data_IF_218929102047
#
_entry.id   IF_218929102047
#
_cell.length_a   1.000
_cell.length_b   1.000
_cell.length_c   1.000
_cell.angle_alpha   90.00
_cell.angle_beta   90.00
_cell.angle_gamma   90.00
#
_symmetry.space_group_name_H-M   'P 1'
#
loop_
_entity.id
_entity.type
_entity.pdbx_description
1 polymer ?
#
# COMPACT_ATOMS: atom_id res chain seq x y z
N UNK A 1 -3.89 -24.79 10.86
CA UNK A 1 -3.43 -23.37 9.34
C UNK A 1 -1.71 -23.90 9.85
N UNK A 2 -1.56 -23.95 8.36
CA UNK A 2 -0.36 -24.06 8.29
C UNK A 2 0.60 -22.77 7.99
N UNK A 3 1.78 -22.99 9.32
CA UNK A 3 2.67 -22.11 9.22
C UNK A 3 3.36 -21.71 7.77
N UNK A 4 2.73 -21.80 6.86
CA UNK A 4 3.77 -21.04 5.78
C UNK A 4 3.84 -19.57 5.60
N UNK A 5 4.91 -19.40 6.08
CA UNK A 5 5.53 -17.95 5.83
C UNK A 5 5.71 -17.78 4.68
N UNK A 6 4.62 -16.94 4.45
CA UNK A 6 4.55 -16.43 2.57
C UNK A 6 6.34 -15.84 2.86
N UNK A 7 6.98 -16.08 1.63
CA UNK A 7 8.16 -15.61 1.52
C UNK A 7 8.94 -15.29 2.29
N UNK A 8 9.66 -16.32 3.11
CA UNK A 8 10.23 -16.42 4.50
C UNK A 8 11.35 -15.64 4.54
N UNK A 9 12.20 -15.55 3.12
CA UNK A 9 13.24 -15.26 2.97
C UNK A 9 13.83 -13.93 2.69
N UNK A 10 12.24 -12.88 2.44
CA UNK A 10 12.32 -11.33 2.44
C UNK A 10 12.28 -10.81 3.66
N UNK A 11 12.74 -9.53 4.14
CA UNK A 11 12.65 -8.96 5.25
C UNK A 11 11.77 -7.30 4.80
N UNK A 12 10.74 -7.42 5.05
CA UNK A 12 9.54 -6.59 4.80
C UNK A 12 9.57 -5.42 5.87
N UNK A 13 8.94 -4.15 5.36
CA UNK A 13 8.77 -3.41 6.50
C UNK A 13 8.15 -3.42 7.59
N UNK A 14 7.21 -4.64 8.23
CA UNK A 14 6.73 -5.47 9.23
C UNK A 14 7.39 -5.91 9.96
N UNK A 15 8.90 -6.56 9.55
CA UNK A 15 9.89 -6.85 10.33
C UNK A 15 10.49 -6.11 10.92
N UNK A 16 10.87 -5.02 9.96
CA UNK A 16 11.50 -3.35 10.81
C UNK A 16 10.69 -3.13 11.42
N UNK A 17 9.29 -2.41 11.67
CA UNK A 17 9.02 -1.90 12.56
C UNK A 17 8.30 -2.98 13.58
N UNK A 18 8.30 -4.04 13.60
CA UNK A 18 8.44 -5.20 15.04
C UNK A 18 9.34 -5.00 15.72
N UNK A 19 10.48 -4.81 14.58
CA UNK A 19 11.68 -4.81 15.73
C UNK A 19 12.14 -3.82 16.88
N UNK A 20 11.43 -2.40 16.18
CA UNK A 20 11.04 -1.10 17.07
C UNK A 20 10.29 -0.92 17.83
N UNK A 21 9.79 -2.14 17.89
CA UNK A 21 8.48 -2.15 18.97
C UNK A 21 6.98 -1.36 18.56
N UNK A 22 7.01 -1.14 17.20
CA UNK A 22 5.62 -1.11 16.66
C UNK A 22 4.34 -1.66 16.79
N UNK A 23 3.11 -0.97 17.29
CA UNK A 23 1.89 -1.90 17.23
C UNK A 23 1.26 -1.81 15.79
N UNK A 24 1.15 -2.90 15.35
CA UNK A 24 0.93 -3.06 13.42
C UNK A 24 -0.65 -3.86 13.53
N UNK A 25 -1.66 -2.86 12.96
CA UNK A 25 -2.70 -3.49 11.81
C UNK A 25 -2.70 -3.24 10.37
N UNK A 26 -3.23 -4.34 10.04
CA UNK A 26 -3.78 -4.45 8.42
C UNK A 26 -5.55 -3.90 8.26
N UNK A 27 -5.77 -3.08 7.65
CA UNK A 27 -6.94 -3.26 7.95
C UNK A 27 -7.73 -3.17 6.48
N UNK A 28 -8.99 -4.20 6.17
CA UNK A 28 -9.19 -4.51 4.57
C UNK A 28 -10.63 -4.99 4.80
N UNK A 29 -11.36 -4.36 3.49
CA UNK A 29 -12.64 -4.31 3.69
C UNK A 29 -13.29 -5.77 3.07
N UNK A 30 -12.36 -6.67 2.97
CA UNK A 30 -12.27 -7.97 2.26
C UNK A 30 -11.78 -8.78 3.22
N UNK A 31 -11.97 -10.17 2.72
CA UNK A 31 -11.59 -11.56 3.39
C UNK A 31 -10.16 -11.70 3.38
N UNK A 32 -8.98 -11.56 4.59
CA UNK A 32 -7.68 -11.08 4.38
C UNK A 32 -7.31 -12.56 4.10
N UNK A 33 -7.91 -14.00 3.73
CA UNK A 33 -7.31 -15.02 2.92
C UNK A 33 -7.01 -15.07 1.75
N UNK A 34 -7.59 -14.00 1.04
CA UNK A 34 -7.20 -13.78 -0.14
C UNK A 34 -6.17 -13.40 -1.12
N UNK A 35 -5.69 -14.24 -1.69
CA UNK A 35 -3.87 -14.12 -2.47
C UNK A 35 -3.47 -13.97 -1.46
N UNK A 36 -3.34 -14.82 0.10
CA UNK A 36 -2.00 -15.14 1.04
C UNK A 36 -1.97 -13.98 1.83
N UNK A 37 -2.64 -12.61 1.39
CA UNK A 37 -2.56 -11.58 2.99
C UNK A 37 -2.34 -12.14 4.30
N UNK A 38 -3.16 -12.55 5.00
CA UNK A 38 -2.88 -12.82 5.97
C UNK A 38 -1.72 -13.63 6.18
N UNK A 39 -1.55 -14.53 5.63
CA UNK A 39 -0.07 -15.05 5.47
C UNK A 39 1.13 -14.51 5.50
N UNK A 40 1.02 -13.27 4.97
CA UNK A 40 2.02 -12.30 5.08
C UNK A 40 2.05 -11.32 6.18
N UNK A 41 1.14 -10.96 6.16
CA UNK A 41 0.86 -9.53 7.40
C UNK A 41 1.21 -10.45 8.73
N UNK A 42 0.75 -11.68 8.88
CA UNK A 42 0.59 -12.41 10.08
C UNK A 42 2.53 -12.79 10.27
N UNK A 43 2.82 -13.34 9.11
CA UNK A 43 4.83 -13.75 8.81
C UNK A 43 5.40 -12.54 8.89
N UNK A 44 4.96 -11.33 8.47
CA UNK A 44 6.37 -10.12 8.55
C UNK A 44 6.05 -9.07 9.54
N UNK A 45 5.98 -9.10 10.43
CA UNK A 45 5.46 -7.97 11.65
C UNK A 45 4.36 -8.50 12.88
N UNK A 46 3.66 -9.47 12.45
CA UNK A 46 2.46 -9.73 13.02
C UNK A 46 1.53 -8.71 13.34
N UNK A 47 0.92 -8.56 12.10
CA UNK A 47 0.15 -7.47 12.24
C UNK A 47 -1.26 -8.07 12.70
N UNK A 48 -1.79 -7.67 13.54
CA UNK A 48 -3.06 -7.58 13.97
C UNK A 48 -4.09 -7.17 12.65
N UNK A 49 -4.85 -8.22 12.22
CA UNK A 49 -5.94 -7.68 10.88
C UNK A 49 -6.98 -7.57 11.31
N UNK A 50 -7.70 -6.29 10.89
CA UNK A 50 -9.07 -6.25 11.15
C UNK A 50 -9.44 -6.44 9.35
N UNK A 51 -10.15 -7.44 8.95
CA UNK A 51 -10.98 -7.69 8.08
C UNK A 51 -12.50 -7.78 7.57
N UNK A 52 -13.06 -7.91 6.81
CA UNK A 52 -14.40 -8.14 6.95
C UNK A 52 -15.15 -9.09 7.87
N UNK A 53 -14.74 -10.30 8.31
CA UNK A 53 -15.19 -11.38 9.34
C UNK A 53 -14.85 -10.43 10.68
N UNK A 54 -13.52 -9.99 10.93
CA UNK A 54 -13.33 -9.48 12.22
C UNK A 54 -14.44 -7.85 12.06
N UNK A 55 -15.37 -7.71 11.21
CA UNK A 55 -16.06 -6.51 11.64
C UNK A 55 -17.25 -6.82 11.47
N UNK A 56 -17.38 -8.04 11.23
CA UNK A 56 -18.94 -9.03 12.00
C UNK A 56 -18.98 -9.20 13.26
N UNK A 57 -17.46 -9.94 13.82
CA UNK A 57 -17.27 -10.72 14.79
C UNK A 57 -17.49 -9.32 15.91
N UNK A 58 -16.93 -7.56 15.70
CA UNK A 58 -17.03 -7.13 16.47
C UNK A 58 -18.34 -5.95 16.19
N UNK A 59 -19.41 -6.20 15.83
CA UNK A 59 -20.76 -5.80 15.54
C UNK A 59 -20.90 -4.22 15.21
N UNK A 60 -19.71 -4.22 13.93
CA UNK A 60 -19.50 -2.85 12.78
C UNK A 60 -20.84 -3.47 11.77
N UNK A 61 -20.64 -4.66 11.09
CA UNK A 61 -21.47 -5.06 10.13
C UNK A 61 -22.23 -6.00 10.71
N UNK A 62 -23.43 -6.14 10.16
CA UNK A 62 -24.41 -7.24 10.63
C UNK A 62 -23.52 -8.46 9.16
N UNK A 63 -24.08 -9.85 10.14
CA UNK A 63 -23.47 -10.87 9.14
C UNK A 63 -24.18 -11.16 7.74
N UNK A 64 -24.88 -10.40 7.44
CA UNK A 64 -25.19 -10.76 5.91
C UNK A 64 -24.99 -9.47 5.31
N UNK A 65 -24.72 -8.47 5.89
CA UNK A 65 -23.71 -7.23 5.01
C UNK A 65 -22.70 -7.44 4.00
N UNK A 66 -23.12 -7.51 3.15
CA UNK A 66 -21.72 -7.86 1.68
C UNK A 66 -22.29 -7.11 0.95
N UNK A 67 -21.52 -5.99 0.36
CA UNK A 67 -21.81 -4.95 -0.93
C UNK A 67 -20.71 -5.03 -2.38
N UNK A 68 -19.64 -5.74 -2.04
CA UNK A 68 -18.74 -5.66 -3.02
C UNK A 68 -17.99 -7.08 -2.63
N UNK A 69 -16.45 -6.62 -2.20
CA UNK A 69 -15.74 -8.09 -1.89
C UNK A 69 -15.89 -8.22 0.14
N UNK A 70 -16.47 -7.32 0.21
CA UNK A 70 -17.18 -7.12 1.57
C UNK A 70 -17.70 -5.95 2.18
N UNK A 71 -17.15 -5.42 3.00
CA UNK A 71 -17.93 -3.71 2.92
C UNK A 71 -16.83 -2.69 2.45
N UNK A 72 -17.23 -1.64 1.65
CA UNK A 72 -16.78 -0.45 0.96
C UNK A 72 -16.01 0.47 1.73
N UNK A 73 -15.24 1.34 1.00
CA UNK A 73 -13.99 1.77 1.43
C UNK A 73 -14.65 3.10 2.27
N UNK A 74 -15.62 3.37 2.17
CA UNK A 74 -16.57 4.36 2.90
C UNK A 74 -16.69 4.25 4.23
N UNK A 75 -17.25 2.58 4.93
CA UNK A 75 -16.59 2.10 6.24
C UNK A 75 -15.24 1.92 6.34
N UNK A 76 -14.43 1.37 5.29
CA UNK A 76 -12.82 1.58 5.28
C UNK A 76 -12.34 2.61 6.45
N UNK A 77 -12.41 3.37 5.63
CA UNK A 77 -11.86 4.99 5.67
C UNK A 77 -12.76 5.52 7.43
N UNK A 78 -13.71 5.30 7.66
CA UNK A 78 -14.98 5.14 8.75
C UNK A 78 -13.65 4.37 10.02
N UNK A 79 -13.93 3.07 9.96
CA UNK A 79 -12.74 2.21 10.75
C UNK A 79 -11.57 2.37 11.38
N UNK A 80 -11.27 2.98 10.30
CA UNK A 80 -9.33 3.69 10.31
C UNK A 80 -9.54 4.54 11.16
N UNK A 81 -10.08 5.56 11.02
CA UNK A 81 -10.72 6.84 12.32
C UNK A 81 -10.59 5.80 13.65
N UNK A 82 -11.66 5.14 14.19
CA UNK A 82 -11.57 4.27 15.07
C UNK A 82 -10.28 3.64 15.42
N UNK A 83 -9.59 2.27 14.57
CA UNK A 83 -8.43 2.25 14.80
C UNK A 83 -7.31 2.86 15.03
N UNK A 84 -7.19 3.72 14.44
CA UNK A 84 -6.20 4.99 14.80
C UNK A 84 -5.98 5.83 16.43
N UNK A 85 -7.07 6.26 16.72
CA UNK A 85 -7.47 6.64 18.22
C UNK A 85 -7.35 5.30 19.17
N UNK A 86 -7.66 4.49 18.64
CA UNK A 86 -7.31 3.17 19.31
C UNK A 86 -5.49 2.41 19.41
N UNK A 87 -5.28 2.53 18.57
CA UNK A 87 -3.56 2.48 18.01
C UNK A 87 -2.74 3.99 19.05
N UNK A 88 -3.30 5.34 18.80
CA UNK A 88 -2.83 6.52 18.89
C UNK A 88 -3.13 6.37 20.37
N UNK A 89 -3.95 6.04 21.34
CA UNK A 89 -3.97 5.75 22.67
C UNK A 89 -3.18 5.17 23.41
N UNK A 90 -2.70 4.10 22.64
CA UNK A 90 -1.00 3.27 23.79
C UNK A 90 0.16 4.19 23.57
N UNK A 91 0.88 3.93 24.34
CA UNK A 91 2.58 4.37 24.61
C UNK A 91 3.61 3.62 23.71
N UNK A 92 3.37 3.00 22.99
CA UNK A 92 4.17 2.59 21.86
C UNK A 92 3.85 2.88 20.47
N UNK A 93 4.41 3.23 19.49
CA UNK A 93 4.22 3.57 18.15
C UNK A 93 3.53 2.79 17.55
N UNK A 94 2.98 3.32 16.35
CA UNK A 94 1.70 2.43 15.52
C UNK A 94 2.09 2.10 14.17
N UNK A 95 1.89 1.62 13.52
CA UNK A 95 1.56 1.39 11.85
C UNK A 95 0.03 0.69 11.66
N UNK A 96 -0.79 1.27 10.70
CA UNK A 96 -1.76 1.02 10.14
C UNK A 96 -1.29 0.93 9.03
N UNK A 97 -1.98 0.19 8.12
CA UNK A 97 -1.43 -0.40 6.94
C UNK A 97 -3.23 -0.98 6.51
N UNK A 98 -3.35 0.22 5.48
CA UNK A 98 -4.64 -0.08 4.43
C UNK A 98 -4.79 -0.77 3.34
N UNK A 99 -6.10 -0.95 3.09
CA UNK A 99 -6.07 -1.33 1.64
C UNK A 99 -7.83 -1.56 1.06
N UNK A 100 -7.79 -0.33 0.14
CA UNK A 100 -9.02 0.32 -0.46
C UNK A 100 -9.72 -0.71 -1.18
N UNK A 101 -10.72 -0.73 -1.64
CA UNK A 101 -11.22 -2.21 -2.70
C UNK A 101 -12.27 -1.53 -3.70
N UNK A 102 -13.00 -0.58 -3.40
CA UNK A 102 -14.07 0.22 -4.58
C UNK A 102 -13.13 0.59 -5.88
N UNK A 103 -12.04 1.01 -6.08
CA UNK A 103 -11.76 0.75 -6.83
C UNK A 103 -11.14 -0.73 -8.13
N UNK A 104 -11.64 -1.99 -7.30
CA UNK A 104 -11.30 -2.49 -8.27
C UNK A 104 -12.00 -2.87 -9.09
N UNK A 105 -11.29 -3.42 -10.72
CA UNK A 105 -12.10 -3.94 -11.89
C UNK A 105 -13.33 -5.18 -11.82
N UNK A 106 -14.43 -4.75 -12.45
CA UNK A 106 -14.63 -4.20 -13.57
C UNK A 106 -15.14 -2.96 -13.18
N UNK A 107 -15.36 -1.70 -13.63
CA UNK A 107 -16.09 -0.51 -13.38
C UNK A 107 -15.60 -0.09 -11.86
N UNK A 108 -15.43 -1.03 -10.98
CA UNK A 108 -15.48 -0.74 -9.18
C UNK A 108 -16.88 -0.41 -8.58
N UNK A 109 -16.96 -0.06 -7.79
CA UNK A 109 -18.35 0.06 -6.73
C UNK A 109 -18.67 1.01 -6.44
N UNK A 110 -19.94 1.66 -6.99
CA UNK A 110 -20.60 2.86 -6.21
C UNK A 110 -20.96 2.94 -4.96
N UNK A 111 -20.60 3.50 -3.94
CA UNK A 111 -20.72 3.96 -2.66
C UNK A 111 -21.83 4.91 -2.84
N UNK A 112 -22.09 4.75 -1.54
CA UNK A 112 -23.45 6.06 -1.20
C UNK A 112 -23.05 7.24 -1.39
N UNK A 113 -21.52 7.87 -1.02
CA UNK A 113 -20.65 9.13 -1.39
C UNK A 113 -20.27 9.29 -2.92
N UNK A 114 -20.34 8.83 -3.76
CA UNK A 114 -20.25 8.72 -5.15
C UNK A 114 -21.03 9.84 -5.89
N UNK A 115 -20.29 10.42 -6.44
CA UNK A 115 -21.01 11.95 -7.02
C UNK A 115 -21.06 11.35 -8.60
N UNK A 116 -22.40 11.25 -9.14
CA UNK A 116 -22.30 10.96 -10.83
C UNK A 116 -21.73 12.66 -11.84
N UNK A 117 -20.59 12.62 -11.78
CA UNK A 117 -19.92 13.19 -12.58
C UNK A 117 -19.41 13.55 -13.70
N UNK A 118 -19.13 12.23 -14.20
CA UNK A 118 -18.80 11.88 -15.33
C UNK A 118 -19.62 10.42 -16.20
N UNK A 119 -19.72 10.27 -17.21
CA UNK A 119 -20.45 9.47 -18.09
C UNK A 119 -20.35 8.07 -17.50
N UNK A 120 -18.47 7.80 -17.15
CA UNK A 120 -18.03 6.50 -17.00
C UNK A 120 -18.37 6.07 -15.21
N UNK A 121 -18.82 5.12 -15.24
CA UNK A 121 -18.74 5.02 -13.66
C UNK A 121 -17.40 4.88 -13.09
N UNK A 122 -16.87 4.27 -13.49
CA UNK A 122 -15.34 3.78 -12.82
C UNK A 122 -14.82 5.37 -12.82
N UNK A 123 -14.83 6.09 -13.65
CA UNK A 123 -14.26 7.74 -13.36
C UNK A 123 -15.11 8.05 -12.04
N UNK A 124 -16.38 7.78 -12.02
CA UNK A 124 -16.63 8.33 -10.60
C UNK A 124 -16.17 8.00 -9.60
N UNK A 125 -16.33 6.72 -9.38
CA UNK A 125 -15.48 5.49 -8.30
C UNK A 125 -14.21 6.12 -8.04
N UNK A 126 -13.03 6.55 -9.06
CA UNK A 126 -12.15 6.45 -9.10
C UNK A 126 -12.15 8.19 -8.38
N UNK A 127 -12.77 9.50 -8.48
CA UNK A 127 -13.15 10.45 -8.39
C UNK A 127 -13.62 10.60 -6.80
N UNK A 128 -14.44 9.22 -6.31
CA UNK A 128 -15.12 9.42 -4.83
C UNK A 128 -13.82 8.95 -4.26
N UNK A 129 -13.09 7.92 -4.44
CA UNK A 129 -11.72 7.04 -3.98
C UNK A 129 -10.60 8.15 -3.78
N UNK A 130 -10.03 8.94 -4.92
CA UNK A 130 -9.73 10.52 -4.56
C UNK A 130 -9.68 11.59 -3.60
N UNK A 131 -10.98 11.74 -3.17
CA UNK A 131 -11.86 12.62 -2.09
C UNK A 131 -11.91 11.93 -0.90
N UNK A 132 -12.41 10.63 -0.97
CA UNK A 132 -12.60 10.03 0.37
C UNK A 132 -10.86 10.14 0.65
N UNK A 133 -9.41 9.75 0.05
CA UNK A 133 -8.32 9.43 0.87
C UNK A 133 -8.23 11.13 1.14
N UNK A 134 -8.24 11.77 0.10
CA UNK A 134 -8.30 13.59 0.52
C UNK A 134 -8.44 13.72 1.96
N UNK A 135 -10.33 13.43 2.57
CA UNK A 135 -10.69 13.53 3.51
C UNK A 135 -10.12 13.06 4.64
N UNK A 136 -10.00 11.81 4.28
CA UNK A 136 -9.30 11.14 5.48
C UNK A 136 -7.58 11.35 5.71
N UNK A 137 -6.67 12.24 4.90
CA UNK A 137 -5.76 12.54 5.14
C UNK A 137 -6.02 14.32 6.08
N UNK A 138 -6.81 14.98 5.57
CA UNK A 138 -7.47 16.37 6.15
C UNK A 138 -7.63 15.66 7.96
N UNK A 139 -8.46 14.47 7.79
CA UNK A 139 -8.69 13.97 9.41
C UNK A 139 -7.44 13.74 9.68
N UNK A 140 -6.74 13.02 9.44
CA UNK A 140 -5.08 13.00 10.34
C UNK A 140 -4.49 13.70 10.78
N UNK A 141 -4.27 15.37 9.72
CA UNK A 141 -3.53 16.25 9.50
C UNK A 141 -4.30 17.14 11.16
N UNK A 142 -5.62 16.41 12.17
CA UNK A 142 -5.97 17.57 12.99
C UNK A 142 -5.49 16.76 14.43
N UNK A 143 -4.87 15.32 13.95
CA UNK A 143 -4.83 14.46 14.88
C UNK A 143 -3.17 15.04 15.59
N UNK A 144 -3.67 14.48 17.20
CA UNK A 144 -2.55 15.45 17.68
C UNK A 144 -1.50 13.95 17.53
N UNK A 145 -1.52 12.98 16.70
CA UNK A 145 -0.16 12.40 16.37
C UNK A 145 0.17 12.55 15.31
N UNK A 146 -0.55 13.73 14.14
CA UNK A 146 0.08 13.89 12.87
C UNK A 146 1.67 14.38 12.87
N UNK A 147 1.87 15.15 14.07
CA UNK A 147 3.20 15.97 13.98
C UNK A 147 4.44 14.86 13.87
N UNK A 148 4.29 13.75 14.45
CA UNK A 148 5.28 12.70 14.14
C UNK A 148 4.43 11.38 13.56
N UNK A 149 3.93 11.14 13.16
CA UNK A 149 3.41 10.46 11.72
C UNK A 149 3.58 10.47 10.14
N UNK A 150 4.36 9.58 9.29
CA UNK A 150 4.34 9.60 8.15
C UNK A 150 3.29 9.05 7.10
N UNK A 151 2.70 9.69 6.54
CA UNK A 151 1.68 9.06 5.39
C UNK A 151 2.34 8.20 4.41
N UNK A 152 1.85 7.49 3.96
CA UNK A 152 2.19 6.98 2.53
C UNK A 152 1.32 6.16 1.92
N UNK A 153 1.04 6.87 0.42
CA UNK A 153 -0.22 6.77 -0.16
C UNK A 153 0.56 6.32 -1.57
N UNK A 154 -0.03 4.49 -1.81
CA UNK A 154 0.92 4.25 -3.38
C UNK A 154 -0.77 3.39 -3.79
N UNK A 155 -0.83 3.68 -5.56
CA UNK A 155 -1.40 2.53 -5.94
C UNK A 155 -0.64 0.83 -5.99
N UNK A 156 -1.52 0.00 -5.80
CA UNK A 156 -0.72 -1.38 -5.89
C UNK A 156 -0.52 -1.80 -7.06
N UNK A 157 -1.27 -1.63 -7.96
CA UNK A 157 -0.96 -1.82 -9.33
C UNK A 157 -1.65 -0.63 -10.73
N UNK A 158 -1.47 -1.10 -11.83
CA UNK A 158 -2.21 -0.53 -12.80
C UNK A 158 -3.83 -1.12 -12.42
N UNK A 159 -4.58 -0.40 -12.92
CA UNK A 159 -6.02 -0.97 -13.49
C UNK A 159 -6.01 -2.24 -14.31
N UNK A 160 -6.84 -3.30 -14.00
CA UNK A 160 -6.95 -4.51 -14.96
C UNK A 160 -7.77 -4.36 -16.02
N UNK A 161 -8.67 -3.35 -15.89
CA UNK A 161 -10.08 -2.65 -16.91
C UNK A 161 -9.84 -1.71 -18.12
N UNK A 162 -9.32 -3.12 -18.88
CA UNK A 162 -8.72 -3.15 -20.35
C UNK A 162 -9.93 -2.23 -21.15
N UNK A 163 -10.92 -2.23 -21.15
CA UNK A 163 -12.14 -1.53 -21.39
C UNK A 163 -12.55 -0.11 -21.27
N UNK A 164 -12.29 -0.19 -20.31
CA UNK A 164 -12.47 1.28 -19.68
C UNK A 164 -11.46 2.38 -20.30
N UNK A 165 -10.00 1.42 -20.33
CA UNK A 165 -8.74 1.62 -20.75
C UNK A 165 -9.43 2.35 -22.39
N UNK A 166 -9.67 1.33 -22.81
CA UNK A 166 -10.07 1.71 -24.32
C UNK A 166 -11.19 2.58 -24.37
N UNK A 167 -11.87 2.65 -23.96
CA UNK A 167 -13.14 4.07 -23.94
C UNK A 167 -12.83 4.87 -23.52
N UNK A 168 -11.89 5.27 -23.01
CA UNK A 168 -11.08 6.31 -22.45
C UNK A 168 -9.79 6.90 -23.56
N UNK A 169 -9.35 6.21 -24.93
CA UNK A 169 -8.49 6.40 -25.89
C UNK A 169 -7.44 6.31 -25.02
N UNK A 170 -7.01 5.62 -23.95
CA UNK A 170 -5.99 5.59 -22.99
C UNK A 170 -5.16 4.80 -23.32
N UNK A 171 -5.24 3.45 -24.58
CA UNK A 171 -4.11 2.76 -24.81
C UNK A 171 -2.86 3.32 -25.01
N UNK A 172 -2.70 4.22 -25.94
CA UNK A 172 -0.99 4.66 -26.04
C UNK A 172 -0.32 5.39 -24.92
N UNK A 173 -1.29 5.52 -23.52
CA UNK A 173 -1.19 6.50 -22.41
C UNK A 173 0.10 5.74 -21.42
N UNK A 174 1.32 6.10 -21.06
CA UNK A 174 1.76 5.96 -20.44
C UNK A 174 1.43 5.72 -19.20
N UNK A 175 0.75 5.09 -18.70
CA UNK A 175 0.05 4.57 -17.32
C UNK A 175 1.20 4.63 -15.79
N UNK A 176 0.87 4.91 -14.95
CA UNK A 176 1.58 5.11 -13.92
C UNK A 176 0.85 4.65 -12.94
N UNK A 177 1.21 3.89 -11.79
CA UNK A 177 0.45 4.19 -10.06
C UNK A 177 1.12 5.25 -10.02
N UNK A 178 0.23 6.05 -8.30
CA UNK A 178 0.09 7.39 -7.68
C UNK A 178 1.11 6.39 -6.56
N UNK A 179 2.21 7.39 -6.59
CA UNK A 179 3.22 7.53 -5.04
C UNK A 179 3.21 8.95 -4.55
N UNK A 180 2.67 9.12 -3.20
CA UNK A 180 3.34 10.12 -2.31
C UNK A 180 3.84 9.84 -1.22
N UNK A 181 4.07 10.36 -0.43
CA UNK A 181 4.92 10.65 1.06
C UNK A 181 4.44 11.51 1.65
N UNK A 182 3.69 11.91 2.95
CA UNK A 182 3.36 12.76 3.18
C UNK A 182 4.06 12.83 4.90
N UNK A 183 4.79 14.04 5.14
CA UNK A 183 5.60 14.46 6.66
C UNK A 183 6.31 13.54 6.60
N UNK A 184 7.40 12.78 5.65
CA UNK A 184 8.29 11.97 6.14
C UNK A 184 9.75 12.88 6.55
N UNK A 185 10.07 12.00 7.60
CA UNK A 185 11.45 12.63 8.19
C UNK A 185 12.77 12.38 7.22
N UNK A 186 12.28 11.99 5.85
CA UNK A 186 13.97 12.49 4.99
C UNK A 186 13.98 13.58 3.95
N UNK A 187 15.04 14.18 3.85
CA UNK A 187 14.72 15.53 2.98
C UNK A 187 15.53 14.80 1.50
N UNK A 188 15.06 15.49 0.63
CA UNK A 188 15.50 15.07 -0.59
C UNK A 188 16.90 15.88 -1.17
N UNK A 189 17.56 14.95 -1.17
CA UNK A 189 18.89 15.29 -2.15
C UNK A 189 18.98 15.55 -3.21
N UNK A 190 17.55 15.24 -4.29
CA UNK A 190 17.49 15.20 -5.57
C UNK A 190 16.38 16.11 -5.79
N UNK A 191 15.67 16.93 -6.69
CA UNK A 191 14.58 17.11 -7.18
C UNK A 191 13.69 16.11 -7.39
N UNK A 192 12.57 15.66 -6.44
CA UNK A 192 11.36 14.32 -7.00
C UNK A 192 10.89 14.24 -8.35
N UNK A 193 10.67 15.46 -8.71
CA UNK A 193 9.65 15.64 -9.77
C UNK A 193 10.54 15.35 -11.23
N UNK A 194 12.05 15.19 -11.06
CA UNK A 194 12.62 14.53 -12.20
C UNK A 194 13.18 13.01 -11.99
N UNK A 195 12.80 12.47 -11.20
CA UNK A 195 12.79 11.11 -11.02
C UNK A 195 12.36 10.04 -11.71
N UNK A 196 12.75 9.19 -11.86
CA UNK A 196 12.49 7.94 -12.81
C UNK A 196 12.74 6.54 -11.93
N UNK A 197 11.60 6.20 -11.70
CA UNK A 197 11.50 4.91 -11.15
C UNK A 197 10.33 3.77 -10.88
N UNK A 198 10.72 3.08 -10.15
CA UNK A 198 9.25 1.74 -10.39
C UNK A 198 9.20 1.21 -8.86
N UNK A 199 8.27 0.09 -8.55
CA UNK A 199 7.77 0.25 -7.38
C UNK A 199 9.01 -0.69 -6.46
N UNK A 200 10.11 -1.23 -6.96
CA UNK A 200 11.10 -1.44 -6.39
C UNK A 200 11.39 -0.70 -5.27
N UNK A 201 11.76 0.81 -5.83
CA UNK A 201 12.14 2.23 -5.14
C UNK A 201 11.34 2.31 -4.20
N UNK A 202 10.20 1.78 -3.97
CA UNK A 202 9.18 2.44 -2.87
C UNK A 202 9.33 1.37 -1.82
N UNK A 203 9.92 0.65 -1.65
CA UNK A 203 10.09 -0.21 0.08
C UNK A 203 11.70 0.90 0.78
N UNK A 204 12.64 1.00 -0.11
CA UNK A 204 14.12 1.84 0.55
C UNK A 204 13.34 3.33 0.74
N UNK A 205 12.54 3.90 0.17
CA UNK A 205 12.17 5.09 0.21
C UNK A 205 11.18 5.15 1.31
N UNK A 206 10.61 4.55 1.79
CA UNK A 206 9.60 4.32 2.59
C UNK A 206 10.39 4.16 4.00
N UNK A 207 10.84 3.04 4.04
CA UNK A 207 11.97 3.01 5.17
C UNK A 207 12.54 4.46 5.49
N UNK A 208 13.12 5.23 4.35
CA UNK A 208 14.10 6.44 4.51
C UNK A 208 13.03 7.51 5.28
N UNK A 209 11.70 7.50 4.43
CA UNK A 209 11.08 8.59 5.49
C UNK A 209 10.03 8.04 6.30
N UNK A 210 10.65 7.15 7.51
CA UNK A 210 10.08 6.96 8.28
C UNK A 210 11.93 6.91 9.45
N UNK A 211 12.70 7.76 9.38
CA UNK A 211 14.04 7.61 9.44
C UNK A 211 14.88 6.74 9.61
N UNK A 212 14.79 5.44 9.05
CA UNK A 212 15.82 4.43 8.98
C UNK A 212 16.88 4.88 7.81
N UNK A 213 18.20 4.74 8.33
CA UNK A 213 19.21 4.62 7.65
C UNK A 213 19.62 3.77 7.07
N UNK A 214 19.63 3.94 5.92
CA UNK A 214 19.85 2.33 4.67
C UNK A 214 21.72 3.10 4.22
N UNK A 215 22.22 1.94 4.82
CA UNK A 215 23.93 1.81 3.88
C UNK A 215 23.86 1.78 2.84
N UNK A 216 24.39 2.93 2.09
CA UNK A 216 24.51 2.73 0.37
C UNK A 216 23.48 3.19 -0.44
N UNK A 217 21.96 3.47 0.30
CA UNK A 217 20.90 4.33 -0.24
C UNK A 217 19.81 3.09 -0.93
N UNK A 218 20.61 1.24 -0.89
CA UNK A 218 19.90 0.59 -1.85
C UNK A 218 19.37 -0.52 -0.55
N UNK A 219 18.13 -1.19 -1.33
CA UNK A 219 17.77 -2.19 -0.78
C UNK A 219 17.02 -3.43 -1.88
N UNK A 220 17.57 -4.45 -2.15
CA UNK A 220 17.61 -5.29 -3.00
C UNK A 220 17.60 -4.65 -4.12
N UNK A 221 16.61 -4.34 -5.31
CA UNK A 221 16.71 -3.96 -6.65
C UNK A 221 16.63 -2.03 -6.05
N UNK A 222 16.12 -1.65 -5.13
CA UNK A 222 15.18 -0.78 -5.03
C UNK A 222 16.42 0.36 -4.49
N UNK A 223 16.00 1.90 -4.99
CA UNK A 223 17.15 2.92 -4.33
C UNK A 223 16.02 3.89 -3.51
N UNK A 224 17.08 4.19 -2.78
CA UNK A 224 16.26 5.08 -1.61
C UNK A 224 15.95 6.89 -2.76
N UNK A 225 15.08 7.18 -2.88
CA UNK A 225 14.77 8.01 -4.05
C UNK A 225 14.82 9.52 -2.97
N UNK A 226 15.26 10.15 -1.85
CA UNK A 226 15.46 11.13 -1.31
C UNK A 226 16.96 11.12 -1.31
N UNK A 227 17.74 10.02 -1.92
CA UNK A 227 19.27 10.50 -2.15
C UNK A 227 19.20 10.57 -3.07
N UNK A 228 21.16 11.26 -3.41
CA UNK A 228 21.14 11.50 -4.80
C UNK A 228 21.59 10.27 -5.73
N UNK A 229 21.47 8.99 -5.21
CA UNK A 229 21.80 8.20 -6.43
C UNK A 229 20.68 7.38 -7.03
N UNK A 230 21.28 7.37 -8.34
CA UNK A 230 20.35 6.83 -9.32
C UNK A 230 19.39 5.84 -9.50
N UNK A 231 18.59 5.69 -9.71
CA UNK A 231 17.68 4.24 -9.59
C UNK A 231 17.79 3.43 -10.63
N UNK A 232 17.66 2.18 -11.09
CA UNK A 232 17.71 1.13 -11.94
C UNK A 232 17.54 1.81 -13.20
N UNK A 233 16.34 2.07 -13.50
CA UNK A 233 15.89 2.68 -14.48
C UNK A 233 16.44 4.26 -15.20
N UNK A 234 16.84 4.69 -14.18
CA UNK A 234 17.95 6.09 -14.42
C UNK A 234 19.01 5.64 -15.19
N UNK A 235 19.67 4.71 -14.51
CA UNK A 235 20.50 3.94 -14.77
C UNK A 235 20.64 2.67 -15.92
N UNK A 236 19.77 2.68 -15.97
CA UNK A 236 19.89 1.46 -17.15
C UNK A 236 18.95 1.69 -17.90
N UNK A 237 18.05 2.11 -18.08
CA UNK A 237 16.73 2.09 -18.91
C UNK A 237 15.35 1.07 -18.25
N UNK A 238 14.30 1.71 -18.66
CA UNK A 238 12.93 1.00 -18.43
C UNK A 238 13.43 -0.64 -19.48
N UNK A 239 12.96 -0.81 -20.16
CA UNK A 239 12.91 -1.74 -21.18
C UNK A 239 14.52 -2.96 -21.14
N UNK A 240 15.60 -2.23 -20.58
CA UNK A 240 16.56 -3.06 -20.28
C UNK A 240 16.49 -3.54 -18.54
N UNK A 241 15.68 -3.52 -17.86
CA UNK A 241 15.76 -3.74 -16.15
C UNK A 241 14.30 -4.83 -16.52
N UNK A 242 13.20 -4.24 -17.25
CA UNK A 242 12.57 -5.61 -17.52
C UNK A 242 12.53 -6.52 -18.27
N UNK A 243 13.51 -6.98 -19.19
CA UNK A 243 14.56 -7.95 -19.81
C UNK A 243 15.14 -8.87 -18.66
N UNK A 244 15.87 -7.76 -17.79
CA UNK A 244 16.95 -8.84 -16.38
C UNK A 244 15.46 -9.44 -15.60
N UNK A 245 14.98 -8.39 -14.80
CA UNK A 245 13.59 -9.06 -14.23
C UNK A 245 12.97 -10.56 -14.43
N UNK A 246 12.80 -10.51 -15.84
CA UNK A 246 11.79 -12.16 -16.58
C UNK A 246 13.26 -13.14 -16.81
N UNK A 247 14.93 -12.98 -16.15
CA UNK A 247 15.66 -13.79 -16.38
C UNK A 247 15.36 -14.65 -14.92
N UNK A 248 15.77 -15.98 -14.69
CA UNK A 248 15.53 -17.51 -13.91
C UNK A 248 16.31 -16.49 -12.69
N UNK A 249 15.86 -16.30 -11.57
CA UNK A 249 17.03 -16.22 -10.52
C UNK A 249 16.98 -17.18 -9.55
N UNK A 250 17.98 -17.54 -9.16
CA UNK A 250 18.57 -18.57 -7.91
C UNK A 250 17.93 -17.81 -6.65
N UNK A 251 19.07 -16.92 -6.48
CA UNK A 251 18.32 -16.07 -5.26
C UNK A 251 16.92 -15.58 -5.26
N UNK A 252 16.25 -15.42 -6.17
CA UNK A 252 15.28 -14.80 -5.34
C UNK A 252 14.45 -16.17 -5.10
N UNK A 253 14.36 -17.44 -6.00
CA UNK A 253 13.38 -18.64 -5.56
C UNK A 253 14.28 -19.32 -4.63
N UNK A 254 15.61 -19.47 -4.15
CA UNK A 254 15.76 -20.14 -3.36
C UNK A 254 15.80 -19.74 -1.69
N UNK A 255 16.51 -18.18 -2.17
CA UNK A 255 16.42 -17.70 -0.83
C UNK A 255 15.45 -16.73 -0.58
N UNK A 256 14.77 -15.88 -1.23
CA UNK A 256 13.68 -14.82 -1.00
C UNK A 256 12.32 -15.72 -0.61
N UNK A 257 11.83 -16.37 -1.85
CA UNK A 257 10.69 -17.40 -1.78
C UNK A 257 10.23 -18.50 -0.81
N UNK A 258 11.53 -19.37 -0.87
CA UNK A 258 11.72 -20.08 -0.09
C UNK A 258 12.45 -20.00 1.31
N UNK A 259 13.13 -19.24 1.65
CA UNK A 259 13.96 -19.27 2.56
C UNK A 259 15.04 -20.12 2.90
N UNK A 260 15.33 -20.70 1.63
CA UNK A 260 16.64 -21.94 2.09
C UNK A 260 17.80 -21.17 2.19
N UNK A 261 18.70 -21.73 2.89
CA UNK A 261 20.09 -21.30 2.52
C UNK A 261 20.97 -22.21 1.82
#
# INVERSE_FOLDING_TARGET
ESDNNYVPGVWAIGDVLKGEGYNQEFLIGSDKKFAGRSSYFHGHGNYDIFDYYTAIDRGYIDDDYMVWWGYEDEKLFEYAKNELNNLASKDEPFNLTMLTVDTHFTDGYVCELCQNQYDEQYSNVIACSSRQVSEFLDWIKQQDFYDNTTVVISGDHLTMDSDYIERQNATDFNRRTYFTIVNGAAVNEKPCVEREYTTLDLYPTTLAALGVQIEGNRLGLGTNLYSGEDTLIEKYGLDYINVELLKDSQLYRKKLLYGKN
#
